data_IF_211092525926
#
_entry.id   IF_211092525926
#
_cell.length_a   1.000
_cell.length_b   1.000
_cell.length_c   1.000
_cell.angle_alpha   90.00
_cell.angle_beta   90.00
_cell.angle_gamma   90.00
#
_symmetry.space_group_name_H-M   'P 1'
#
loop_
_entity.id
_entity.type
_entity.pdbx_description
1 polymer ?
#
# COMPACT_ATOMS: atom_id res chain seq x y z
N UNK A 1 0.19 -24.96 24.45
CA UNK A 1 0.90 -23.86 25.13
C UNK A 1 2.34 -23.55 24.55
N UNK A 2 2.40 -22.99 23.53
CA UNK A 2 3.73 -22.14 23.27
C UNK A 2 4.12 -20.73 21.81
N UNK A 3 4.54 -19.90 22.66
CA UNK A 3 4.19 -18.64 21.50
C UNK A 3 5.74 -18.76 20.74
N UNK A 4 4.96 -18.33 19.71
CA UNK A 4 6.09 -17.71 18.85
C UNK A 4 6.28 -16.78 18.06
N UNK A 5 6.88 -16.11 19.23
CA UNK A 5 6.86 -14.41 18.94
C UNK A 5 8.65 -14.51 17.81
N UNK A 6 8.39 -13.80 16.52
CA UNK A 6 9.20 -13.21 15.71
C UNK A 6 10.07 -12.09 15.59
N UNK A 7 10.80 -11.58 16.38
CA UNK A 7 11.54 -10.36 16.48
C UNK A 7 12.18 -10.44 15.48
N UNK A 8 11.92 -8.90 14.70
CA UNK A 8 13.31 -8.89 13.53
C UNK A 8 13.52 -7.49 13.84
N UNK A 9 14.87 -7.57 13.92
CA UNK A 9 15.78 -5.90 14.36
C UNK A 9 15.87 -5.11 13.14
N UNK A 10 16.18 -3.96 13.39
CA UNK A 10 17.19 -3.41 12.25
C UNK A 10 17.95 -1.77 12.69
N UNK A 11 19.10 -2.07 12.69
CA UNK A 11 20.14 -1.21 13.39
C UNK A 11 20.02 0.21 13.21
N UNK A 12 20.18 1.64 14.03
CA UNK A 12 20.55 2.79 13.06
C UNK A 12 21.54 2.74 12.95
N UNK A 13 21.70 3.90 11.93
CA UNK A 13 22.83 4.28 11.62
C UNK A 13 22.68 6.46 11.46
N UNK A 14 23.56 6.84 12.33
CA UNK A 14 23.82 8.43 12.85
C UNK A 14 24.88 8.88 11.74
N UNK A 15 24.12 9.95 10.98
CA UNK A 15 25.38 10.93 11.08
C UNK A 15 24.56 12.49 10.58
N UNK A 16 25.10 13.41 11.39
CA UNK A 16 26.34 14.11 11.31
C UNK A 16 25.75 15.69 10.44
N UNK A 17 25.96 16.68 11.69
CA UNK A 17 25.78 17.77 11.40
C UNK A 17 26.44 18.43 10.16
N UNK A 18 25.70 19.19 9.58
CA UNK A 18 26.28 20.96 8.80
C UNK A 18 25.52 22.04 9.14
N UNK A 19 26.59 23.17 9.61
CA UNK A 19 25.79 24.27 10.12
C UNK A 19 25.39 25.38 8.85
N UNK A 20 24.41 26.34 9.42
CA UNK A 20 23.80 27.63 8.68
C UNK A 20 25.06 28.81 8.82
N UNK A 21 25.27 28.87 7.49
CA UNK A 21 25.45 30.27 7.23
C UNK A 21 24.47 31.38 6.07
N UNK A 22 24.47 32.32 6.91
CA UNK A 22 23.33 33.13 6.30
C UNK A 22 23.91 33.90 5.23
N UNK A 23 23.40 34.56 4.00
CA UNK A 23 23.61 35.14 3.19
C UNK A 23 23.46 36.72 3.80
N UNK A 24 24.29 38.06 2.68
CA UNK A 24 24.61 39.10 3.73
C UNK A 24 23.94 39.95 2.66
N UNK A 25 22.85 40.99 2.75
CA UNK A 25 22.23 41.98 2.51
C UNK A 25 22.74 42.72 1.44
N UNK A 26 21.84 42.88 -0.21
CA UNK A 26 21.61 44.03 -0.82
C UNK A 26 22.61 43.43 -2.49
N UNK A 27 21.49 43.56 -3.16
CA UNK A 27 21.51 44.44 -4.55
C UNK A 27 21.09 44.30 -5.37
N UNK A 28 20.06 44.79 -6.28
CA UNK A 28 19.88 45.26 -7.30
C UNK A 28 18.45 45.13 -8.35
N UNK A 29 17.74 45.69 -8.08
CA UNK A 29 16.23 45.61 -9.53
C UNK A 29 16.58 45.36 -11.08
N UNK A 30 15.57 43.90 -10.83
CA UNK A 30 15.28 44.58 -12.43
C UNK A 30 13.82 43.05 -12.27
N UNK A 31 12.93 43.67 -12.72
CA UNK A 31 11.62 42.55 -13.16
C UNK A 31 11.78 42.39 -14.40
N UNK A 32 12.44 41.21 -14.43
CA UNK A 32 11.93 40.06 -15.46
C UNK A 32 10.59 40.03 -15.62
N UNK A 33 10.17 40.71 -16.65
CA UNK A 33 8.37 40.17 -16.82
C UNK A 33 8.58 39.29 -17.72
N UNK A 34 8.73 37.74 -16.62
CA UNK A 34 8.34 36.33 -17.57
C UNK A 34 7.04 36.45 -17.94
N UNK A 35 6.96 36.69 -19.25
CA UNK A 35 6.04 35.90 -20.04
C UNK A 35 5.23 34.75 -19.44
N UNK A 36 3.95 34.90 -18.69
CA UNK A 36 2.94 33.70 -18.28
C UNK A 36 2.87 32.52 -19.47
N UNK A 37 3.74 32.27 -19.95
CA UNK A 37 3.33 30.75 -21.12
C UNK A 37 2.40 30.16 -20.05
N UNK A 38 0.97 30.36 -20.09
CA UNK A 38 0.26 29.53 -19.50
C UNK A 38 0.07 27.69 -20.54
N UNK A 39 0.59 27.37 -20.34
CA UNK A 39 0.97 26.13 -20.58
C UNK A 39 1.39 24.56 -20.15
N UNK A 40 1.22 24.74 -18.32
CA UNK A 40 1.76 23.29 -18.04
C UNK A 40 1.04 23.01 -16.89
N UNK A 41 -0.38 23.53 -17.01
CA UNK A 41 -1.39 23.03 -15.34
C UNK A 41 -1.92 21.57 -15.77
N UNK A 42 -1.89 20.98 -17.05
CA UNK A 42 -2.51 20.01 -17.23
C UNK A 42 -1.28 18.41 -17.42
N UNK A 43 0.31 19.32 -17.66
CA UNK A 43 1.11 18.13 -17.40
C UNK A 43 1.95 17.50 -16.15
N UNK A 44 1.53 18.64 -15.01
CA UNK A 44 2.07 18.52 -13.93
C UNK A 44 0.73 17.78 -13.01
N UNK A 45 -0.49 17.69 -13.38
CA UNK A 45 -1.57 17.03 -13.01
C UNK A 45 -1.76 15.81 -13.39
N UNK A 46 -1.26 15.38 -14.90
CA UNK A 46 -1.63 13.84 -15.59
C UNK A 46 -0.24 13.45 -14.91
N UNK A 47 1.23 13.92 -14.62
CA UNK A 47 1.96 13.17 -14.23
C UNK A 47 1.65 12.80 -12.55
N UNK A 48 1.02 13.52 -11.99
CA UNK A 48 0.70 13.19 -10.65
C UNK A 48 -0.29 11.89 -10.70
N UNK A 49 -1.57 12.02 -11.39
CA UNK A 49 -2.27 10.66 -11.30
C UNK A 49 -1.73 9.63 -12.23
N UNK A 50 -0.79 9.79 -12.86
CA UNK A 50 0.29 8.51 -13.70
C UNK A 50 1.11 8.01 -12.45
N UNK A 51 1.49 8.67 -11.35
CA UNK A 51 2.59 8.13 -10.37
C UNK A 51 1.36 7.61 -9.35
N UNK A 52 0.14 7.98 -9.36
CA UNK A 52 -1.36 7.17 -8.23
C UNK A 52 -0.95 5.88 -8.56
N UNK A 53 -1.42 5.71 -9.84
CA UNK A 53 -1.68 4.12 -10.82
C UNK A 53 -0.26 3.57 -10.46
N UNK A 54 0.75 3.97 -10.84
CA UNK A 54 1.87 3.45 -10.91
C UNK A 54 1.93 3.02 -9.55
N UNK A 55 1.69 3.73 -8.61
CA UNK A 55 1.93 3.17 -6.68
C UNK A 55 0.90 2.13 -6.49
N UNK A 56 -0.36 1.87 -7.13
CA UNK A 56 -1.51 1.02 -7.34
C UNK A 56 -1.00 -0.42 -7.75
N UNK A 57 -0.77 0.14 -9.12
CA UNK A 57 0.01 -1.12 -9.82
C UNK A 57 1.26 -2.08 -8.90
N UNK A 58 1.90 -1.19 -8.44
CA UNK A 58 3.13 -1.28 -7.42
C UNK A 58 2.66 -2.74 -6.04
N UNK A 59 1.32 -1.77 -5.32
CA UNK A 59 0.96 -2.40 -4.03
C UNK A 59 0.12 -3.86 -4.98
N UNK A 60 -0.59 -3.55 -6.19
CA UNK A 60 -1.10 -5.10 -6.32
C UNK A 60 0.19 -6.25 -7.07
N UNK A 61 1.11 -5.91 -7.58
CA UNK A 61 1.92 -6.89 -7.74
C UNK A 61 2.91 -6.88 -6.44
N UNK A 62 3.20 -6.25 -5.50
CA UNK A 62 3.52 -7.06 -4.28
C UNK A 62 2.76 -8.15 -3.94
N UNK A 63 1.47 -7.94 -3.73
CA UNK A 63 0.21 -8.51 -3.48
C UNK A 63 0.26 -10.28 -4.07
N UNK A 64 0.00 -10.21 -5.51
CA UNK A 64 0.41 -10.98 -6.02
C UNK A 64 1.85 -11.67 -6.13
N UNK A 65 2.38 -11.25 -5.84
CA UNK A 65 4.12 -11.67 -5.98
C UNK A 65 4.47 -12.15 -4.52
N UNK A 66 3.73 -12.10 -3.27
CA UNK A 66 3.81 -12.26 -1.96
C UNK A 66 2.89 -14.31 -2.16
N UNK A 67 1.79 -13.80 -3.13
CA UNK A 67 1.20 -15.72 -3.36
C UNK A 67 1.96 -16.47 -3.83
N UNK A 68 2.92 -15.92 -5.31
CA UNK A 68 3.63 -17.05 -5.72
C UNK A 68 4.71 -17.18 -4.41
N UNK A 69 5.49 -16.54 -4.35
CA UNK A 69 6.76 -16.63 -3.24
C UNK A 69 6.00 -17.60 -2.03
N UNK A 70 4.91 -17.03 -1.60
CA UNK A 70 4.61 -18.09 -0.12
C UNK A 70 4.23 -19.36 -1.10
N UNK A 71 4.44 -19.62 -2.26
CA UNK A 71 3.59 -21.26 -2.70
C UNK A 71 5.31 -21.81 -2.73
N UNK A 72 6.10 -21.12 -3.32
CA UNK A 72 7.34 -21.09 -3.90
C UNK A 72 8.16 -22.12 -2.44
N UNK A 73 7.76 -21.20 -1.60
CA UNK A 73 8.76 -21.25 -0.30
C UNK A 73 7.98 -22.54 0.47
N UNK A 74 6.77 -22.98 0.46
CA UNK A 74 5.66 -23.79 0.95
C UNK A 74 6.40 -25.00 0.05
N UNK A 75 7.07 -24.98 -1.24
CA UNK A 75 7.45 -26.61 -1.97
C UNK A 75 6.49 -26.61 -2.81
N UNK A 76 5.79 -25.50 -3.40
CA UNK A 76 4.37 -25.84 -5.07
C UNK A 76 5.31 -24.72 -5.73
N UNK A 77 4.44 -25.01 -7.09
CA UNK A 77 4.58 -24.31 -8.32
C UNK A 77 3.70 -23.58 -8.35
N UNK A 78 3.66 -22.27 -8.45
CA UNK A 78 2.49 -21.61 -8.46
C UNK A 78 2.42 -21.37 -10.41
N UNK A 79 1.59 -20.82 -10.65
CA UNK A 79 1.10 -20.84 -11.90
C UNK A 79 -0.49 -19.87 -12.41
N UNK A 80 -0.16 -19.09 -13.44
CA UNK A 80 -1.05 -18.00 -13.80
C UNK A 80 -1.86 -18.74 -14.60
N UNK A 81 -3.25 -18.84 -14.31
CA UNK A 81 -4.14 -19.03 -15.32
C UNK A 81 -5.37 -17.96 -15.46
N UNK A 82 -6.83 -18.52 -16.15
CA UNK A 82 -8.04 -17.34 -15.61
C UNK A 82 -8.72 -18.65 -15.27
N UNK A 83 -9.49 -17.56 -14.12
CA UNK A 83 -10.99 -18.17 -13.64
C UNK A 83 -11.89 -17.73 -13.49
N UNK A 84 -12.88 -18.22 -14.65
CA UNK A 84 -14.31 -17.45 -15.34
C UNK A 84 -13.48 -16.04 -15.98
N UNK A 85 -12.92 -16.07 -16.72
CA UNK A 85 -12.00 -14.99 -17.23
C UNK A 85 -11.64 -14.16 -16.31
N UNK A 86 -10.99 -14.26 -15.30
CA UNK A 86 -9.87 -13.33 -14.73
C UNK A 86 -8.95 -14.03 -14.56
N UNK A 87 -7.63 -13.44 -15.13
CA UNK A 87 -6.70 -13.59 -14.38
C UNK A 87 -6.21 -13.53 -12.69
N UNK A 88 -5.81 -15.11 -12.47
CA UNK A 88 -5.22 -15.61 -11.38
C UNK A 88 -4.33 -16.15 -11.04
N UNK A 89 -3.32 -16.32 -10.12
CA UNK A 89 -2.22 -17.03 -9.30
C UNK A 89 -3.17 -18.45 -8.66
N UNK A 90 -2.61 -19.72 -9.55
CA UNK A 90 -3.24 -20.54 -8.72
C UNK A 90 -1.95 -21.34 -8.01
N UNK A 91 -2.23 -21.62 -6.63
CA UNK A 91 -1.08 -21.92 -5.42
C UNK A 91 -0.22 -23.20 -5.86
N UNK A 92 -0.94 -24.42 -6.51
CA UNK A 92 -0.44 -25.38 -7.08
C UNK A 92 -0.99 -26.80 -6.23
N UNK A 93 -1.33 -25.82 -4.66
CA UNK A 93 -1.26 -26.44 -3.56
C UNK A 93 -2.70 -27.49 -3.55
N UNK A 94 -2.65 -29.08 -3.51
CA UNK A 94 -4.06 -29.60 -2.81
C UNK A 94 -4.45 -29.15 -1.21
N UNK A 95 -5.73 -28.04 -1.52
CA UNK A 95 -6.03 -27.75 -0.55
C UNK A 95 -6.57 -28.76 0.60
N UNK A 96 -7.40 -30.00 -0.29
CA UNK A 96 -7.83 -30.56 0.64
C UNK A 96 -6.73 -32.10 1.65
N UNK A 97 -5.69 -32.04 1.21
CA UNK A 97 -4.43 -32.44 1.62
C UNK A 97 -3.19 -31.36 2.52
N UNK A 98 -3.66 -30.47 2.22
CA UNK A 98 -2.42 -29.27 2.94
C UNK A 98 -3.26 -28.12 3.11
N UNK A 99 -4.35 -28.24 3.87
CA UNK A 99 -5.69 -26.78 4.51
C UNK A 99 -4.69 -25.64 4.90
N UNK A 100 -3.94 -26.27 5.95
CA UNK A 100 -2.98 -24.89 6.40
C UNK A 100 -1.82 -24.21 5.31
N UNK A 101 -1.40 -25.00 4.15
CA UNK A 101 -0.63 -24.46 3.26
C UNK A 101 -1.22 -23.49 2.16
N UNK A 102 -2.72 -24.05 2.17
CA UNK A 102 -3.36 -23.10 1.20
C UNK A 102 -3.96 -21.96 2.30
N UNK A 103 -4.21 -21.90 3.73
CA UNK A 103 -4.74 -20.95 4.16
C UNK A 103 -3.10 -19.70 3.98
N UNK A 104 -2.05 -20.15 4.22
CA UNK A 104 -1.02 -19.19 4.44
C UNK A 104 -0.77 -18.78 3.20
N UNK A 105 -0.91 -19.98 1.43
CA UNK A 105 -1.02 -18.85 0.41
C UNK A 105 -2.10 -18.13 0.06
N UNK A 106 -3.17 -18.08 0.60
CA UNK A 106 -4.22 -17.07 0.68
C UNK A 106 -4.07 -16.00 1.80
N UNK A 107 -3.65 -16.02 2.44
CA UNK A 107 -3.40 -14.89 3.55
C UNK A 107 -2.44 -14.22 3.17
N UNK A 108 -0.94 -14.57 2.19
CA UNK A 108 -0.06 -13.85 1.78
C UNK A 108 -0.06 -12.80 1.17
N UNK A 109 -1.10 -12.24 0.23
CA UNK A 109 -1.09 -11.23 -0.39
C UNK A 109 -1.67 -9.90 0.50
N UNK A 110 -3.17 -10.08 1.47
CA UNK A 110 -3.64 -9.69 2.25
C UNK A 110 -2.66 -9.33 3.63
N UNK A 111 -1.92 -9.91 3.77
CA UNK A 111 -0.65 -9.60 5.17
C UNK A 111 0.14 -8.75 4.11
N UNK A 112 1.03 -9.16 3.36
CA UNK A 112 1.65 -8.12 2.16
C UNK A 112 1.21 -6.89 2.40
N UNK A 113 -0.01 -6.35 2.02
CA UNK A 113 -0.84 -5.48 1.80
C UNK A 113 -0.83 -4.77 3.51
N UNK A 114 -1.09 -5.17 4.19
CA UNK A 114 -1.14 -4.91 5.83
C UNK A 114 0.25 -4.12 5.93
N UNK A 115 1.19 -5.10 6.01
CA UNK A 115 2.42 -4.77 6.19
C UNK A 115 3.00 -3.69 5.62
N UNK A 116 2.84 -3.54 4.19
CA UNK A 116 3.18 -2.53 2.99
C UNK A 116 3.06 -1.09 3.74
N UNK A 117 1.53 -1.34 4.12
CA UNK A 117 0.78 0.23 4.73
C UNK A 117 1.21 0.01 5.75
N UNK A 118 1.50 -0.50 7.04
CA UNK A 118 1.96 -0.39 8.00
C UNK A 118 3.72 0.16 7.66
N UNK A 119 4.36 -0.15 6.91
CA UNK A 119 6.03 0.43 7.08
C UNK A 119 5.52 1.88 6.54
N UNK A 120 4.66 1.93 5.51
CA UNK A 120 4.83 3.56 5.15
C UNK A 120 3.95 4.45 5.96
N UNK A 121 3.22 3.85 7.13
CA UNK A 121 2.63 4.73 8.11
C UNK A 121 3.63 4.93 9.50
N UNK A 122 4.61 4.27 9.18
CA UNK A 122 5.17 4.15 10.75
C UNK A 122 6.80 4.45 10.10
N UNK A 123 7.14 4.44 9.38
CA UNK A 123 9.03 4.61 8.72
C UNK A 123 8.87 6.74 8.34
N UNK A 124 9.63 6.89 9.42
CA UNK A 124 9.70 8.37 8.91
C UNK A 124 10.17 8.52 7.79
N UNK A 125 9.42 9.42 6.83
CA UNK A 125 10.02 9.55 5.16
C UNK A 125 9.35 11.83 5.35
N UNK A 126 9.87 12.14 4.79
CA UNK A 126 9.96 13.51 4.70
C UNK A 126 9.01 13.81 4.30
N UNK A 127 7.77 13.40 3.30
CA UNK A 127 6.99 13.52 2.45
C UNK A 127 6.33 12.39 1.29
N UNK A 128 5.09 11.93 2.03
CA UNK A 128 3.85 11.46 1.22
C UNK A 128 3.69 11.42 -0.09
N UNK A 129 4.55 10.77 -1.71
CA UNK A 129 4.56 11.01 -2.35
C UNK A 129 3.52 10.11 -3.38
N UNK A 130 2.80 10.81 -4.35
CA UNK A 130 1.96 10.44 -5.28
C UNK A 130 2.68 8.70 -5.19
N UNK A 131 3.16 8.24 -5.28
CA UNK A 131 3.36 6.96 -5.57
C UNK A 131 2.84 5.99 -4.29
N UNK A 132 3.57 6.37 -2.99
CA UNK A 132 3.15 5.76 -2.05
C UNK A 132 1.82 6.14 -1.58
N UNK A 133 1.25 7.58 -1.58
CA UNK A 133 -0.17 7.25 -1.61
C UNK A 133 -0.96 6.14 -2.76
N UNK A 134 -0.46 5.80 -3.77
CA UNK A 134 -1.07 5.09 -4.73
C UNK A 134 -0.91 3.66 -4.28
N UNK A 135 0.18 3.27 -3.39
CA UNK A 135 0.29 2.10 -2.72
C UNK A 135 -0.34 1.75 -1.71
N UNK A 136 -0.59 2.89 -0.67
CA UNK A 136 -1.49 3.13 0.32
C UNK A 136 -3.12 2.61 -0.10
N UNK A 137 -3.72 3.55 -0.80
CA UNK A 137 -4.82 3.77 -1.58
C UNK A 137 -4.80 2.25 -2.48
N UNK A 138 -4.09 1.67 -2.69
CA UNK A 138 -3.94 -0.17 -3.61
C UNK A 138 -4.34 -1.21 -2.41
N UNK A 139 -3.70 -0.42 -1.74
CA UNK A 139 -3.73 -1.83 0.03
C UNK A 139 -4.69 -1.42 1.00
N UNK A 140 -5.24 -0.35 0.70
CA UNK A 140 -6.56 -0.65 1.99
C UNK A 140 -7.70 -0.89 0.67
N UNK A 141 -7.76 -0.16 -0.66
CA UNK A 141 -8.65 -0.52 -1.38
C UNK A 141 -8.69 -2.32 -1.74
N UNK A 142 -7.61 -2.53 -2.30
CA UNK A 142 -8.04 -4.15 -2.28
C UNK A 142 -8.35 -4.99 -1.21
N UNK A 143 -8.07 -4.46 0.08
CA UNK A 143 -8.43 -5.19 1.26
C UNK A 143 -9.92 -4.44 1.83
N UNK A 144 -10.68 -3.60 1.37
CA UNK A 144 -11.93 -3.51 1.24
C UNK A 144 -12.77 -4.25 -0.30
N UNK A 145 -12.09 -4.41 -1.24
CA UNK A 145 -12.49 -5.23 -2.46
C UNK A 145 -13.16 -6.62 -1.74
N UNK A 146 -11.58 -6.93 -1.24
CA UNK A 146 -11.76 -8.64 -0.16
C UNK A 146 -12.92 -8.98 0.56
N UNK A 147 -13.08 -8.25 1.57
CA UNK A 147 -13.77 -8.07 2.73
C UNK A 147 -15.44 -7.87 2.34
N UNK A 148 -15.34 -7.07 1.07
CA UNK A 148 -17.03 -6.68 0.72
C UNK A 148 -17.32 -7.61 -0.71
N UNK A 149 -16.88 -6.92 -1.91
CA UNK A 149 -17.73 -7.80 -3.26
C UNK A 149 -16.79 -9.04 -3.84
N UNK A 150 -15.22 -9.04 -3.18
CA UNK A 150 -14.40 -10.12 -3.52
C UNK A 150 -14.68 -11.06 -2.39
N UNK A 151 -15.39 -11.10 -1.24
CA UNK A 151 -15.15 -12.19 -0.46
C UNK A 151 -16.34 -13.17 -0.79
N UNK A 152 -16.67 -13.23 -2.13
CA UNK A 152 -17.50 -14.51 -2.21
C UNK A 152 -17.03 -15.10 -3.83
N UNK A 153 -16.19 -14.48 -4.19
CA UNK A 153 -15.53 -14.84 -5.30
C UNK A 153 -14.70 -16.56 -5.15
N UNK A 154 -15.00 -17.21 -6.06
CA UNK A 154 -14.10 -17.95 -6.56
C UNK A 154 -12.87 -18.71 -6.20
N UNK A 155 -12.64 -17.39 -6.79
CA UNK A 155 -10.44 -17.80 -6.35
C UNK A 155 -10.14 -16.57 -5.10
N UNK A 156 -11.47 -16.56 -4.04
CA UNK A 156 -11.19 -15.20 -3.35
C UNK A 156 -10.27 -15.71 -2.31
N UNK A 157 -9.22 -14.63 -1.87
CA UNK A 157 -8.34 -15.71 -0.64
C UNK A 157 -8.98 -15.40 0.68
N UNK A 158 -9.81 -14.85 1.30
CA UNK A 158 -10.98 -14.89 1.97
C UNK A 158 -11.76 -16.46 1.79
N UNK A 159 -12.52 -16.44 1.01
CA UNK A 159 -13.23 -17.57 0.57
C UNK A 159 -12.05 -19.36 0.90
N UNK A 160 -11.43 -19.04 0.41
CA UNK A 160 -9.92 -20.05 0.71
C UNK A 160 -9.72 -20.70 2.01
N UNK A 161 -9.21 -18.94 2.71
CA UNK A 161 -8.88 -18.94 3.87
C UNK A 161 -10.44 -19.62 4.93
N UNK A 162 -11.79 -19.59 4.79
CA UNK A 162 -12.48 -19.99 5.21
C UNK A 162 -12.75 -21.30 5.43
N UNK A 163 -12.57 -21.70 4.40
CA UNK A 163 -12.93 -23.47 3.71
C UNK A 163 -11.72 -24.08 4.32
N UNK A 164 -10.25 -23.73 4.47
CA UNK A 164 -8.99 -24.53 5.03
C UNK A 164 -8.74 -23.76 6.29
N UNK A 165 -9.77 -22.95 7.69
CA UNK A 165 -9.52 -22.74 8.80
C UNK A 165 -11.00 -22.96 9.71
N UNK A 166 -10.94 -22.65 10.89
CA UNK A 166 -11.94 -22.83 11.81
C UNK A 166 -13.14 -20.96 11.31
N UNK A 167 -12.28 -20.41 10.89
CA UNK A 167 -12.86 -19.31 10.80
C UNK A 167 -13.66 -18.40 9.56
N UNK A 168 -15.01 -18.17 10.41
CA UNK A 168 -15.59 -17.47 9.02
C UNK A 168 -15.34 -16.64 8.71
N UNK A 169 -15.67 -16.60 7.20
CA UNK A 169 -15.54 -15.24 6.37
C UNK A 169 -15.69 -14.03 6.88
N UNK A 170 -16.50 -14.07 7.50
CA UNK A 170 -16.48 -12.81 8.65
C UNK A 170 -15.53 -12.68 9.84
N UNK A 171 -15.43 -13.45 9.95
CA UNK A 171 -13.82 -13.19 10.99
C UNK A 171 -12.97 -12.96 10.20
N UNK A 172 -12.58 -13.70 9.15
CA UNK A 172 -11.18 -13.14 7.92
C UNK A 172 -11.98 -12.09 7.61
N UNK A 173 -12.62 -11.18 7.03
CA UNK A 173 -12.96 -10.11 7.03
C UNK A 173 -12.68 -9.17 7.49
N UNK A 174 -13.30 -9.20 8.64
CA UNK A 174 -13.01 -8.50 10.02
C UNK A 174 -11.62 -8.15 10.59
N UNK A 175 -10.80 -9.13 10.64
CA UNK A 175 -9.72 -9.37 10.73
C UNK A 175 -8.18 -8.39 9.88
N UNK A 176 -8.85 -8.90 8.69
CA UNK A 176 -8.17 -8.02 7.96
C UNK A 176 -8.69 -6.48 7.51
N UNK A 177 -9.92 -6.31 7.03
CA UNK A 177 -10.66 -5.53 7.15
C UNK A 177 -10.48 -4.39 8.06
N UNK A 178 -10.70 -4.79 9.64
CA UNK A 178 -9.87 -4.47 10.68
C UNK A 178 -8.83 -3.54 10.65
N UNK A 179 -7.69 -4.04 10.53
CA UNK A 179 -6.37 -3.75 10.68
C UNK A 179 -6.66 -2.68 8.99
N UNK A 180 -6.81 -2.63 7.97
CA UNK A 180 -7.81 -1.70 7.22
C UNK A 180 -8.18 -0.41 7.45
N UNK A 181 -8.94 -0.86 8.27
CA UNK A 181 -9.72 0.40 9.28
C UNK A 181 -9.13 1.22 10.10
N UNK A 182 -8.47 0.24 10.67
CA UNK A 182 -7.32 0.76 12.16
C UNK A 182 -6.31 1.98 11.06
N UNK A 183 -5.85 1.49 10.28
CA UNK A 183 -4.91 2.18 9.10
C UNK A 183 -5.39 3.40 8.56
N UNK A 184 -6.82 3.42 8.08
CA UNK A 184 -7.44 4.54 7.70
C UNK A 184 -7.90 5.71 8.71
N UNK A 185 -8.31 5.14 9.89
CA UNK A 185 -8.79 6.32 11.11
C UNK A 185 -7.65 6.61 11.59
N UNK A 186 -6.31 6.33 12.05
CA UNK A 186 -4.83 6.76 12.13
C UNK A 186 -4.62 7.27 11.16
N UNK A 187 -5.14 7.80 9.90
CA UNK A 187 -3.75 8.36 8.68
C UNK A 187 -5.37 9.78 8.89
N UNK A 188 -6.78 9.34 9.48
CA UNK A 188 -7.51 10.46 9.35
C UNK A 188 -7.36 11.29 10.51
N UNK A 189 -6.79 10.90 11.98
CA UNK A 189 -7.00 11.17 12.98
C UNK A 189 -5.62 12.40 13.50
N UNK A 190 -4.76 11.63 12.92
CA UNK A 190 -3.53 11.73 13.31
C UNK A 190 -2.76 13.01 12.18
N UNK A 191 -2.62 14.23 12.78
CA UNK A 191 -2.25 15.25 11.67
C UNK A 191 -0.77 15.24 11.34
N UNK A 192 0.06 14.33 11.78
CA UNK A 192 1.35 13.61 11.39
C UNK A 192 1.02 13.18 9.82
N UNK A 193 -0.12 12.69 9.45
CA UNK A 193 -0.30 12.15 8.24
C UNK A 193 -0.80 13.07 7.26
N UNK A 194 -1.39 14.27 7.94
CA UNK A 194 -2.05 14.97 6.82
C UNK A 194 -1.38 15.44 5.22
N UNK A 195 0.05 14.97 5.50
CA UNK A 195 0.48 15.30 3.88
C UNK A 195 0.64 13.66 3.05
N UNK A 196 -0.22 12.90 3.37
CA UNK A 196 -0.76 12.28 2.60
C UNK A 196 -2.14 12.57 2.07
N UNK A 197 -2.72 13.70 1.88
CA UNK A 197 -4.14 13.82 1.97
C UNK A 197 -4.01 15.57 0.96
N UNK A 198 -3.05 15.87 1.01
CA UNK A 198 -2.68 17.57 0.72
C UNK A 198 -2.20 17.34 -0.77
N UNK A 199 -2.17 17.80 -1.88
CA UNK A 199 -2.09 18.03 -3.35
C UNK A 199 -1.19 18.89 -3.63
N UNK A 200 0.07 18.51 -3.74
CA UNK A 200 1.45 19.72 -4.02
C UNK A 200 0.33 20.20 -4.79
N UNK A 201 0.41 21.91 -4.10
CA UNK A 201 -0.15 22.86 -5.07
C UNK A 201 1.15 23.64 -5.54
N UNK A 202 0.94 24.57 -6.94
CA UNK A 202 2.25 25.36 -7.41
C UNK A 202 2.67 26.31 -6.16
N UNK A 203 1.89 26.82 -4.73
CA UNK A 203 2.14 27.24 -3.78
C UNK A 203 2.39 26.73 -2.48
N UNK A 204 2.54 25.57 -2.32
CA UNK A 204 2.51 25.10 -1.02
C UNK A 204 1.52 23.78 -0.96
N UNK A 205 1.42 23.35 0.45
CA UNK A 205 0.62 22.43 1.14
C UNK A 205 -0.42 22.84 0.62
N UNK A 206 -2.00 22.78 0.01
CA UNK A 206 -3.02 22.62 -0.45
C UNK A 206 -3.91 21.73 0.54
N UNK A 207 -4.51 21.75 1.40
CA UNK A 207 -5.36 21.77 2.25
C UNK A 207 -6.56 20.99 1.58
N UNK A 208 -6.99 20.13 1.23
CA UNK A 208 -8.29 19.61 0.53
C UNK A 208 -9.36 18.58 1.28
N UNK A 209 -10.00 19.35 1.82
CA UNK A 209 -11.57 19.17 2.31
C UNK A 209 -12.64 20.19 1.91
N UNK A 210 -13.40 20.00 1.06
CA UNK A 210 -14.31 21.70 0.35
C UNK A 210 -14.90 20.17 1.37
N UNK A 211 -15.81 21.49 2.31
CA UNK A 211 -17.34 21.57 3.01
C UNK A 211 -18.37 21.30 2.06
#
# INVERSE_FOLDING_TARGET
>A
MTSGLVLLLLSGASAAARGQTGPPPGSGLAPRTQMYLSGDAGSASDNYWRRIAIGLGISLFAHEGAHVLTSLALGFHPHVGLDHGRPTIFSGIDSQKYPHKQFLFSAAGLTTQDLINEAILDIPHSRGGAIERGILAGGIGATLFYVTLGRNGSVSDIAFMARTSSLSKTQLSLIFGGVSAIQALRISRDSSYAHFFVRPTENGLGIGFGY
#
